data_IF_480672747011
#
_entry.id   IF_480672747011
#
_cell.length_a   1.000
_cell.length_b   1.000
_cell.length_c   1.000
_cell.angle_alpha   90.00
_cell.angle_beta   90.00
_cell.angle_gamma   90.00
#
_symmetry.space_group_name_H-M   'P 1'
#
loop_
_entity.id
_entity.type
_entity.pdbx_description
1 polymer ?
#
# COMPACT_ATOMS: atom_id res chain seq x y z
N UNK A 1 -3.50 22.82 19.02
CA UNK A 1 -2.67 21.81 18.63
C UNK A 1 -1.03 22.88 18.14
N UNK A 2 0.19 22.28 18.22
CA UNK A 2 1.33 22.44 17.47
C UNK A 2 0.97 22.62 16.05
N UNK A 3 1.49 23.37 15.19
CA UNK A 3 1.42 23.46 13.90
C UNK A 3 2.22 22.60 13.85
N UNK A 4 1.71 20.90 13.32
CA UNK A 4 3.29 19.85 12.80
C UNK A 4 3.15 20.66 11.29
N UNK A 5 4.75 20.82 11.26
CA UNK A 5 5.12 21.15 10.01
C UNK A 5 4.71 20.06 8.44
N UNK A 6 4.45 20.43 7.91
CA UNK A 6 4.12 19.67 6.80
C UNK A 6 5.13 19.15 6.02
N UNK A 7 5.34 17.65 5.54
CA UNK A 7 6.93 17.71 4.59
C UNK A 7 6.55 18.44 3.41
N UNK A 8 7.72 19.40 2.93
CA UNK A 8 7.78 19.87 1.53
C UNK A 8 7.34 18.82 0.36
N UNK A 9 6.04 19.14 -0.21
CA UNK A 9 5.74 18.49 -1.56
C UNK A 9 4.76 17.46 -0.88
N UNK A 10 4.28 17.39 0.01
CA UNK A 10 3.39 16.25 0.12
C UNK A 10 1.92 17.32 -0.35
N UNK A 11 0.94 16.55 -1.19
CA UNK A 11 -0.15 16.52 -1.60
C UNK A 11 -1.20 17.53 -0.63
N UNK A 12 -1.54 19.03 -0.26
CA UNK A 12 -2.39 19.31 0.66
C UNK A 12 -3.81 18.63 1.36
N UNK A 13 -4.27 17.82 -0.07
CA UNK A 13 -5.87 17.29 -0.41
C UNK A 13 -5.44 15.67 0.54
N UNK A 14 -3.94 15.29 0.43
CA UNK A 14 -3.89 14.20 0.76
C UNK A 14 -3.53 13.90 2.76
N UNK A 15 -2.52 15.11 2.59
CA UNK A 15 -2.45 15.25 4.01
C UNK A 15 -3.70 15.50 4.88
N UNK A 16 -4.46 16.17 4.34
CA UNK A 16 -6.24 16.95 4.64
C UNK A 16 -6.62 15.47 4.79
N UNK A 17 -6.88 14.33 4.05
CA UNK A 17 -7.20 13.20 3.99
C UNK A 17 -7.02 12.44 5.00
N UNK A 18 -5.63 12.08 5.34
CA UNK A 18 -5.13 11.49 6.41
C UNK A 18 -4.88 12.53 7.89
N UNK A 19 -5.40 13.47 7.91
CA UNK A 19 -5.18 14.28 9.23
C UNK A 19 -6.59 14.21 9.92
N UNK A 20 -7.91 13.67 8.54
CA UNK A 20 -9.26 13.61 9.16
C UNK A 20 -9.65 12.31 8.94
N UNK A 21 -8.70 11.25 8.76
CA UNK A 21 -9.44 9.93 8.55
C UNK A 21 -8.28 8.65 9.73
N UNK A 22 -9.33 7.99 10.69
CA UNK A 22 -8.82 7.03 11.34
C UNK A 22 -7.81 5.94 10.78
N UNK A 23 -6.95 6.25 9.87
CA UNK A 23 -5.94 5.28 9.12
C UNK A 23 -5.07 4.13 10.08
N UNK A 24 -5.36 4.57 11.59
CA UNK A 24 -4.49 3.53 12.50
C UNK A 24 -5.20 2.28 12.63
N UNK A 25 -6.53 2.55 12.31
CA UNK A 25 -7.59 1.26 12.38
C UNK A 25 -8.08 0.93 11.29
N UNK A 26 -8.07 1.58 10.27
CA UNK A 26 -8.58 1.63 8.57
C UNK A 26 -8.37 -0.16 8.24
N UNK A 27 -7.30 -0.83 8.72
CA UNK A 27 -7.34 -2.33 8.32
C UNK A 27 -8.09 -3.40 9.17
N UNK A 28 -8.65 -3.31 10.15
CA UNK A 28 -9.44 -3.67 10.91
C UNK A 28 -10.92 -3.21 10.92
N UNK A 29 -11.32 -2.72 9.43
CA UNK A 29 -12.94 -2.76 9.11
C UNK A 29 -12.91 -3.14 7.78
N UNK A 30 -14.27 -3.52 7.86
CA UNK A 30 -14.83 -4.30 6.57
C UNK A 30 -13.30 -4.90 5.90
N UNK A 31 -13.67 -4.86 4.66
CA UNK A 31 -12.78 -5.37 3.43
C UNK A 31 -11.52 -5.26 3.44
N UNK A 32 -11.08 -4.64 4.35
CA UNK A 32 -9.26 -4.06 4.55
C UNK A 32 -8.92 -5.07 5.53
N UNK A 33 -9.49 -5.65 6.70
CA UNK A 33 -9.39 -7.10 6.79
C UNK A 33 -8.54 -8.44 6.11
N UNK A 34 -9.40 -8.31 4.93
CA UNK A 34 -9.05 -9.40 3.81
C UNK A 34 -7.63 -8.73 2.97
N UNK A 35 -7.09 -7.49 2.42
CA UNK A 35 -6.48 -6.98 2.43
C UNK A 35 -5.18 -7.27 3.31
N UNK A 36 -5.28 -6.81 4.64
CA UNK A 36 -4.34 -6.80 5.93
C UNK A 36 -4.00 -8.48 5.71
N UNK A 37 -5.03 -9.08 5.88
CA UNK A 37 -4.65 -10.85 5.84
C UNK A 37 -3.53 -11.23 4.73
N UNK A 38 -3.94 -11.35 3.49
CA UNK A 38 -3.07 -11.73 2.04
C UNK A 38 -2.35 -10.47 1.74
N UNK A 39 -2.05 -9.22 2.37
CA UNK A 39 -0.71 -8.75 2.54
C UNK A 39 0.17 -9.25 3.13
N UNK A 40 -0.14 -9.67 4.47
CA UNK A 40 0.82 -10.18 5.25
C UNK A 40 0.88 -12.11 4.70
N UNK A 41 0.45 -12.70 4.50
CA UNK A 41 0.42 -14.07 3.06
C UNK A 41 1.96 -13.69 2.14
N UNK A 42 1.37 -12.31 1.40
CA UNK A 42 2.36 -12.70 0.49
C UNK A 42 3.46 -11.73 1.03
N UNK A 43 4.38 -11.08 2.23
CA UNK A 43 4.54 -10.89 2.49
C UNK A 43 5.82 -11.81 3.13
N UNK A 44 5.01 -12.59 4.10
CA UNK A 44 5.51 -14.23 4.57
C UNK A 44 5.88 -15.05 3.48
N UNK A 45 5.41 -15.05 2.27
CA UNK A 45 6.00 -16.06 1.06
C UNK A 45 7.00 -15.18 -0.08
N UNK A 46 7.69 -14.00 0.19
CA UNK A 46 8.36 -13.70 -0.34
C UNK A 46 9.32 -13.07 0.21
N UNK A 47 9.11 -12.36 1.23
CA UNK A 47 10.16 -11.74 2.12
C UNK A 47 11.55 -12.54 2.46
N UNK A 48 12.62 -11.92 2.53
CA UNK A 48 13.70 -12.96 3.46
C UNK A 48 12.93 -13.61 4.79
N UNK A 49 13.99 -14.76 5.11
CA UNK A 49 13.52 -14.69 6.89
C UNK A 49 14.21 -13.90 7.47
N UNK A 50 13.66 -13.76 8.79
CA UNK A 50 14.73 -13.08 10.06
C UNK A 50 15.49 -13.81 10.55
N UNK A 51 16.55 -13.09 10.64
CA UNK A 51 16.70 -11.49 11.32
C UNK A 51 17.06 -11.14 9.68
N UNK A 52 16.01 -9.74 9.79
CA UNK A 52 16.62 -9.17 8.27
C UNK A 52 16.20 -7.66 8.72
N UNK A 53 16.36 -6.77 7.89
CA UNK A 53 16.23 -5.39 7.59
C UNK A 53 15.05 -4.87 6.94
N UNK A 54 14.13 -4.10 7.27
CA UNK A 54 13.10 -3.94 6.82
C UNK A 54 12.79 -2.72 6.95
N UNK A 55 12.60 -2.00 5.72
CA UNK A 55 12.12 -0.08 5.24
C UNK A 55 11.17 -0.57 4.87
N UNK A 56 9.59 -0.15 6.27
CA UNK A 56 8.28 0.11 5.92
C UNK A 56 8.02 1.44 5.01
N UNK A 57 8.01 1.95 4.36
CA UNK A 57 7.91 2.77 3.17
C UNK A 57 6.07 3.33 3.09
N UNK A 58 5.78 4.33 3.95
CA UNK A 58 4.44 4.79 3.70
C UNK A 58 3.65 3.97 4.98
N UNK A 59 4.06 3.76 5.87
CA UNK A 59 3.97 2.56 7.33
C UNK A 59 3.08 3.48 7.96
N UNK A 60 2.46 4.47 7.69
CA UNK A 60 1.57 4.88 8.67
C UNK A 60 1.62 5.07 9.52
N UNK A 61 0.69 4.36 10.51
CA UNK A 61 1.01 4.24 11.87
C UNK A 61 1.51 2.73 12.03
N UNK A 62 1.95 2.44 11.75
CA UNK A 62 3.03 1.16 11.52
C UNK A 62 2.27 -0.39 11.89
N UNK A 63 1.06 -0.38 11.27
CA UNK A 63 0.39 -1.70 11.67
C UNK A 63 1.21 -2.86 11.09
N UNK A 64 1.66 -2.97 9.58
CA UNK A 64 2.92 -4.17 9.34
C UNK A 64 3.89 -4.14 9.82
N UNK A 65 5.15 -2.79 10.28
CA UNK A 65 6.35 -2.95 10.68
C UNK A 65 6.25 -3.18 12.20
N UNK A 66 5.34 -3.34 13.43
CA UNK A 66 4.70 -3.98 14.22
C UNK A 66 5.01 -4.96 13.83
N UNK A 67 3.89 -5.77 13.37
CA UNK A 67 3.64 -6.87 12.77
C UNK A 67 5.09 -7.79 12.56
N UNK A 68 6.07 -7.24 11.80
CA UNK A 68 7.30 -7.57 11.29
C UNK A 68 8.50 -7.75 12.53
N UNK A 69 8.22 -6.96 13.31
CA UNK A 69 8.97 -6.44 14.86
C UNK A 69 8.89 -7.72 15.59
N UNK A 70 7.65 -7.78 15.99
CA UNK A 70 7.18 -9.22 16.54
C UNK A 70 7.79 -10.53 16.14
N UNK A 71 8.00 -10.35 14.56
CA UNK A 71 8.83 -11.18 14.21
C UNK A 71 10.11 -11.74 14.32
N UNK A 72 10.64 -10.74 14.58
CA UNK A 72 12.53 -10.75 14.49
C UNK A 72 12.94 -9.80 13.43
N UNK A 73 12.31 -9.53 12.77
CA UNK A 73 12.68 -8.06 12.36
C UNK A 73 13.53 -6.82 12.46
N UNK A 74 14.43 -6.17 11.85
CA UNK A 74 15.20 -4.86 12.40
C UNK A 74 13.92 -3.87 11.77
N UNK A 75 13.15 -3.53 11.84
CA UNK A 75 12.35 -2.69 11.22
C UNK A 75 12.51 -1.03 11.43
N UNK A 76 12.35 -0.21 10.07
CA UNK A 76 12.20 1.39 10.01
C UNK A 76 11.47 1.53 9.42
N UNK A 77 10.29 2.26 10.20
CA UNK A 77 9.25 2.92 9.66
C UNK A 77 9.30 4.30 9.05
N UNK A 78 8.83 4.78 7.98
CA UNK A 78 8.86 6.09 7.09
C UNK A 78 7.19 6.20 6.63
N UNK A 79 6.96 7.91 6.83
CA UNK A 79 5.88 8.31 6.79
C UNK A 79 5.75 9.26 5.88
N UNK A 80 4.91 9.71 5.21
CA UNK A 80 5.31 11.34 5.07
C UNK A 80 4.02 12.13 5.47
N UNK A 81 3.21 11.92 6.76
CA UNK A 81 2.25 11.92 7.60
C UNK A 81 2.71 12.59 8.56
N UNK A 82 3.18 13.17 9.48
CA UNK A 82 4.03 13.78 10.23
C UNK A 82 2.72 13.11 11.49
N UNK A 83 1.47 12.89 11.32
CA UNK A 83 0.21 12.98 12.48
C UNK A 83 0.81 11.62 12.73
N UNK A 84 0.81 10.63 11.55
CA UNK A 84 1.03 8.94 11.58
C UNK A 84 2.26 8.13 12.06
N UNK A 85 3.33 9.40 11.60
CA UNK A 85 4.92 9.00 12.24
C UNK A 85 4.50 8.91 13.86
N UNK A 86 3.64 10.22 14.34
CA UNK A 86 4.14 10.41 15.98
C UNK A 86 3.08 9.33 16.76
N UNK A 87 2.01 9.11 15.73
CA UNK A 87 1.16 7.96 16.63
C UNK A 87 2.35 6.44 16.34
N UNK A 88 2.81 6.24 15.08
CA UNK A 88 3.69 5.12 15.31
C UNK A 88 5.26 5.27 16.33
N UNK A 89 5.35 6.01 16.64
CA UNK A 89 6.39 6.77 17.96
C UNK A 89 5.85 6.02 19.60
N UNK A 90 4.84 6.68 19.98
CA UNK A 90 3.95 6.29 20.76
C UNK A 90 3.18 5.24 21.06
N UNK A 91 3.34 4.35 19.85
CA UNK A 91 3.33 2.92 20.16
C UNK A 91 4.32 2.34 20.18
N UNK A 92 5.31 2.96 19.58
CA UNK A 92 6.76 2.44 19.57
C UNK A 92 7.24 2.46 21.19
N UNK A 93 6.56 3.37 21.92
CA UNK A 93 7.64 4.01 23.18
C UNK A 93 6.83 2.89 24.06
N UNK A 94 5.87 1.95 23.69
CA UNK A 94 5.16 0.64 24.38
C UNK A 94 5.22 -0.50 24.00
N UNK A 95 5.77 -0.69 22.97
CA UNK A 95 6.30 -1.72 22.32
C UNK A 95 6.82 -2.53 23.09
N UNK A 96 6.48 -4.19 22.95
CA UNK A 96 7.61 -5.08 23.66
C UNK A 96 8.79 -5.48 22.34
N UNK A 97 8.48 -4.94 21.30
CA UNK A 97 9.40 -5.67 19.88
C UNK A 97 9.26 -4.17 19.16
N UNK A 98 10.33 -3.52 19.73
CA UNK A 98 10.43 -1.74 18.89
C UNK A 98 10.83 -2.01 18.13
N UNK A 99 10.15 -0.60 16.86
CA UNK A 99 10.77 -0.81 15.65
C UNK A 99 12.44 0.39 15.80
N UNK A 100 13.09 -0.20 14.80
CA UNK A 100 14.25 0.66 15.41
C UNK A 100 14.07 2.26 15.01
N UNK A 101 13.56 2.77 14.09
CA UNK A 101 13.09 3.80 13.80
C UNK A 101 11.72 3.94 13.47
N UNK A 102 11.45 5.53 13.69
CA UNK A 102 9.96 6.31 12.86
C UNK A 102 9.93 7.46 12.23
N UNK A 103 10.62 7.69 11.58
CA UNK A 103 10.87 8.91 10.83
C UNK A 103 10.05 9.39 9.47
N UNK A 104 9.45 10.39 9.89
CA UNK A 104 8.63 11.74 8.90
C UNK A 104 9.84 11.56 7.62
N UNK A 105 9.27 11.07 6.47
CA UNK A 105 10.29 11.35 5.25
C UNK A 105 9.13 11.32 4.09
N UNK A 106 9.67 11.85 3.13
CA UNK A 106 9.01 11.67 1.88
C UNK A 106 9.71 10.16 1.13
N UNK A 107 9.04 9.23 0.09
CA UNK A 107 9.82 8.17 -0.39
C UNK A 107 10.56 8.41 -1.72
N UNK A 108 10.25 9.64 -1.92
CA UNK A 108 11.01 9.90 -3.42
C UNK A 108 12.89 10.38 -3.16
N UNK A 109 13.02 10.82 -1.70
CA UNK A 109 14.39 10.55 -0.96
C UNK A 109 14.49 9.85 0.17
N UNK A 110 14.46 8.89 0.28
CA UNK A 110 14.57 7.86 1.78
C UNK A 110 15.56 8.41 2.44
N UNK A 111 15.88 8.67 3.67
CA UNK A 111 16.82 9.10 4.88
C UNK A 111 18.02 7.90 5.38
N UNK A 112 18.04 6.65 4.11
CA UNK A 112 19.11 5.78 4.45
C UNK A 112 19.62 5.82 3.48
N UNK A 113 20.86 4.67 3.35
CA UNK A 113 22.63 4.98 2.91
C UNK A 113 21.84 3.77 1.99
N UNK A 114 23.00 3.35 0.89
CA UNK A 114 22.81 2.29 -0.47
C UNK A 114 23.02 1.32 0.32
N UNK A 115 22.05 0.10 0.05
CA UNK A 115 22.36 -1.28 0.40
C UNK A 115 21.96 -1.43 1.86
N UNK A 116 20.75 -0.65 2.57
CA UNK A 116 20.36 -0.98 3.76
C UNK A 116 19.86 -1.84 4.25
N UNK A 117 18.61 -2.50 3.17
CA UNK A 117 17.63 -3.23 3.38
C UNK A 117 17.35 -4.24 2.46
N UNK A 118 17.34 -6.02 3.65
CA UNK A 118 16.81 -6.84 2.30
C UNK A 118 15.82 -7.03 2.37
N UNK A 119 14.61 -6.14 2.65
CA UNK A 119 13.23 -6.09 2.28
C UNK A 119 12.63 -4.16 2.39
N UNK A 120 12.19 -4.30 1.39
CA UNK A 120 11.01 -2.78 1.18
C UNK A 120 10.00 -3.04 1.02
N UNK A 121 9.08 -2.54 2.03
CA UNK A 121 7.63 -2.52 1.76
C UNK A 121 7.38 -1.08 1.33
N UNK A 122 6.85 -0.55 0.45
CA UNK A 122 6.16 0.62 -0.89
C UNK A 122 4.82 0.57 -0.72
N UNK A 123 4.02 0.26 0.41
CA UNK A 123 2.35 0.17 0.75
C UNK A 123 1.31 0.54 0.53
N UNK A 124 2.20 2.29 0.49
CA UNK A 124 1.39 3.50 0.07
C UNK A 124 1.26 4.55 -1.07
N UNK A 125 2.56 4.97 -0.84
CA UNK A 125 3.27 5.73 -1.57
C UNK A 125 3.08 5.73 -2.71
N UNK A 126 2.68 4.77 -4.00
CA UNK A 126 2.83 4.74 -5.23
C UNK A 126 1.67 5.19 -5.70
N UNK A 127 0.62 4.82 -5.05
CA UNK A 127 -0.67 5.54 -5.43
C UNK A 127 -1.21 7.17 -4.97
N UNK A 128 -0.38 7.69 -4.28
CA UNK A 128 -0.45 9.28 -3.77
C UNK A 128 0.68 10.00 -4.65
N UNK A 129 1.66 9.48 -5.18
CA UNK A 129 2.41 10.20 -6.49
C UNK A 129 1.47 9.95 -7.92
N UNK A 130 1.10 10.76 -7.85
CA UNK A 130 0.16 10.99 -9.99
C UNK A 130 1.09 11.31 -10.52
N UNK A 131 2.14 11.58 -10.68
CA UNK A 131 2.82 12.10 -11.74
C UNK A 131 3.64 10.66 -11.59
N UNK A 132 4.01 9.94 -12.74
CA UNK A 132 4.78 9.12 -12.92
C UNK A 132 6.37 9.40 -13.22
N UNK A 133 6.98 10.38 -13.11
CA UNK A 133 8.07 10.60 -13.01
C UNK A 133 8.23 10.73 -11.29
N UNK A 134 7.24 10.58 -10.28
CA UNK A 134 7.80 10.93 -8.94
C UNK A 134 7.69 9.59 -8.38
N UNK A 135 6.56 8.79 -8.66
CA UNK A 135 6.40 7.21 -8.85
C UNK A 135 8.25 6.67 -9.48
N UNK A 136 8.29 7.17 -10.36
CA UNK A 136 9.83 6.28 -10.60
C UNK A 136 11.00 6.80 -9.83
N UNK A 137 10.62 8.09 -8.98
CA UNK A 137 11.67 8.51 -8.19
C UNK A 137 11.62 7.96 -6.63
N UNK A 138 10.36 7.13 -6.76
CA UNK A 138 10.34 6.61 -5.54
C UNK A 138 10.64 4.72 -5.39
N UNK A 139 10.67 4.24 -7.11
CA UNK A 139 10.55 3.09 -7.07
C UNK A 139 12.02 3.01 -7.14
N UNK A 140 12.63 4.36 -7.70
CA UNK A 140 14.31 4.51 -7.76
C UNK A 140 14.94 4.63 -6.34
N UNK A 141 14.69 5.28 -5.30
CA UNK A 141 14.90 5.03 -4.58
C UNK A 141 14.38 3.70 -2.96
N UNK A 142 13.73 2.79 -3.70
CA UNK A 142 13.45 1.65 -2.93
C UNK A 142 14.61 0.77 -3.40
N UNK A 143 14.87 0.59 -4.92
CA UNK A 143 15.57 -0.07 -5.40
C UNK A 143 17.13 -0.02 -4.79
N UNK A 144 17.26 1.70 -4.73
CA UNK A 144 18.79 2.01 -4.03
C UNK A 144 19.33 1.55 -2.55
N UNK A 145 18.32 1.80 -2.05
CA UNK A 145 18.35 1.65 -0.33
C UNK A 145 18.22 -0.26 0.09
N UNK A 146 17.69 -1.42 -1.11
CA UNK A 146 17.82 -2.47 -1.13
C UNK A 146 19.24 -3.18 -1.59
N UNK A 147 19.32 -3.84 -0.41
CA UNK A 147 21.14 -4.63 -0.61
C UNK A 147 20.90 -5.58 -2.18
N UNK A 148 21.63 -5.73 -2.62
CA UNK A 148 22.04 -6.61 -3.57
C UNK A 148 20.80 -8.55 -3.06
N UNK A 149 20.30 -8.60 -4.07
CA UNK A 149 19.32 -9.79 -3.62
C UNK A 149 18.09 -9.42 -2.73
N UNK A 150 17.92 -7.90 -2.32
CA UNK A 150 16.95 -8.19 -1.53
C UNK A 150 15.53 -7.46 -2.11
N UNK A 151 14.36 -7.68 -1.66
CA UNK A 151 13.00 -8.12 -2.22
C UNK A 151 12.31 -6.29 -1.93
N UNK A 152 11.69 -5.90 -2.99
CA UNK A 152 10.64 -5.06 -2.80
C UNK A 152 9.54 -5.90 -2.85
N UNK A 153 8.32 -5.38 -2.33
CA UNK A 153 7.01 -5.12 -2.30
C UNK A 153 5.89 -4.28 -2.32
N UNK A 154 5.80 -4.21 -3.50
CA UNK A 154 4.87 -2.64 -3.77
C UNK A 154 3.66 -2.35 -3.81
N UNK A 155 3.02 -1.89 -3.44
CA UNK A 155 1.36 -1.82 -3.77
C UNK A 155 0.88 -0.85 -4.27
N UNK A 156 -0.19 -0.82 -5.11
CA UNK A 156 -1.00 0.16 -6.27
C UNK A 156 -2.65 0.15 -5.73
N UNK A 157 -3.11 0.74 -5.95
CA UNK A 157 -4.77 0.48 -6.10
C UNK A 157 -5.19 -0.16 -7.58
N UNK A 158 -5.84 -0.66 -7.81
CA UNK A 158 -6.51 -1.42 -9.16
C UNK A 158 -6.82 0.02 -9.83
N UNK A 159 -7.11 0.38 -10.98
CA UNK A 159 -7.44 1.05 -11.97
C UNK A 159 -8.86 0.99 -11.83
N UNK A 160 -9.47 -0.16 -11.72
CA UNK A 160 -10.91 -0.30 -11.99
C UNK A 160 -11.41 -0.07 -9.99
N UNK A 161 -11.05 -0.06 -9.34
CA UNK A 161 -11.46 -0.26 -7.92
C UNK A 161 -12.19 0.94 -7.57
N UNK A 162 -12.41 2.09 -8.21
CA UNK A 162 -13.20 3.09 -7.91
C UNK A 162 -14.65 2.39 -8.75
N UNK A 163 -14.11 1.72 -9.85
CA UNK A 163 -16.10 1.33 -10.31
C UNK A 163 -16.34 0.40 -9.93
N UNK A 164 -15.70 -0.74 -9.47
CA UNK A 164 -16.22 -1.42 -8.83
C UNK A 164 -16.70 -1.02 -7.05
N UNK A 165 -16.27 -0.79 -6.52
CA UNK A 165 -16.67 0.14 -4.94
C UNK A 165 -17.91 0.79 -5.30
N UNK A 166 -18.04 1.19 -6.65
CA UNK A 166 -19.50 2.49 -6.96
C UNK A 166 -20.16 1.64 -6.90
N UNK A 167 -19.73 0.13 -8.02
CA UNK A 167 -20.82 -0.57 -8.05
C UNK A 167 -21.64 -1.09 -6.78
N UNK A 168 -20.15 -1.33 -5.73
CA UNK A 168 -20.66 -2.29 -4.24
C UNK A 168 -21.39 -1.79 -3.71
N UNK A 169 -21.28 -0.09 -3.34
CA UNK A 169 -21.58 0.81 -2.75
C UNK A 169 -23.07 1.71 -3.01
N UNK A 170 -23.08 1.26 -4.41
CA UNK A 170 -24.34 1.91 -4.96
C UNK A 170 -24.06 4.00 -5.48
N UNK A 171 -22.98 3.95 -5.56
CA UNK A 171 -22.38 5.33 -5.54
C UNK A 171 -22.17 6.27 -6.95
N UNK A 172 -22.65 5.31 -7.93
CA UNK A 172 -22.78 5.25 -9.24
C UNK A 172 -23.92 6.56 -9.93
N UNK A 173 -24.64 6.30 -9.21
CA UNK A 173 -26.17 6.96 -9.31
C UNK A 173 -25.58 8.72 -8.89
N UNK A 174 -24.41 9.25 -8.48
CA UNK A 174 -24.10 10.56 -7.94
C UNK A 174 -23.41 10.82 -9.40
N UNK A 175 -23.62 12.00 -9.86
CA UNK A 175 -22.98 11.96 -11.36
C UNK A 175 -21.40 12.57 -11.10
N UNK A 176 -21.04 13.32 -10.05
CA UNK A 176 -19.76 13.73 -9.54
C UNK A 176 -18.80 12.53 -9.16
N UNK A 177 -19.75 11.00 -8.65
CA UNK A 177 -18.68 10.41 -8.73
C UNK A 177 -18.45 9.34 -9.66
N UNK A 178 -19.78 9.34 -10.90
CA UNK A 178 -19.42 8.43 -11.91
C UNK A 178 -18.31 9.50 -12.60
N UNK A 179 -18.31 11.00 -12.89
CA UNK A 179 -17.17 11.52 -13.32
C UNK A 179 -15.73 11.08 -12.82
N UNK A 180 -15.53 10.77 -11.60
CA UNK A 180 -14.90 10.51 -10.84
C UNK A 180 -14.03 9.14 -11.69
N UNK A 181 -15.16 7.73 -11.99
CA UNK A 181 -14.62 6.67 -12.05
C UNK A 181 -14.51 6.81 -13.81
N UNK A 182 -14.96 7.54 -14.73
CA UNK A 182 -14.85 7.59 -16.25
C UNK A 182 -13.21 8.05 -16.24
N UNK A 183 -12.71 8.94 -15.22
CA UNK A 183 -11.28 9.44 -15.40
C UNK A 183 -10.66 8.46 -14.73
N UNK A 184 -10.51 7.82 -13.84
CA UNK A 184 -9.73 6.80 -13.29
C UNK A 184 -9.96 5.75 -14.44
N UNK A 185 -10.51 5.25 -14.68
CA UNK A 185 -10.19 4.04 -15.34
C UNK A 185 -10.15 4.63 -16.85
N UNK A 186 -10.05 5.66 -17.50
CA UNK A 186 -9.35 5.80 -18.71
C UNK A 186 -7.97 6.27 -18.39
N UNK A 187 -7.58 6.73 -17.31
CA UNK A 187 -6.48 7.54 -17.19
C UNK A 187 -5.80 7.29 -16.10
N UNK A 188 -6.46 6.49 -15.06
CA UNK A 188 -5.67 6.35 -13.67
C UNK A 188 -5.54 7.53 -13.01
N UNK A 189 -6.25 8.58 -13.02
CA UNK A 189 -5.79 10.05 -12.71
C UNK A 189 -7.33 10.17 -11.48
N UNK A 190 -7.37 9.68 -10.45
CA UNK A 190 -8.17 9.95 -9.25
C UNK A 190 -8.10 11.17 -8.84
N UNK A 191 -9.37 12.02 -8.79
CA UNK A 191 -9.12 13.43 -8.33
C UNK A 191 -10.54 13.60 -7.59
N UNK A 192 -10.37 13.52 -6.35
CA UNK A 192 -11.55 13.88 -5.24
C UNK A 192 -11.68 15.15 -5.55
N UNK A 193 -12.77 16.31 -6.15
CA UNK A 193 -12.96 17.50 -6.01
C UNK A 193 -14.16 18.19 -5.38
N UNK A 194 -14.73 17.12 -4.75
CA UNK A 194 -15.99 17.51 -3.55
C UNK A 194 -15.40 17.27 -2.20
N UNK A 195 -16.15 18.11 -1.23
CA UNK A 195 -15.94 17.25 0.32
C UNK A 195 -16.22 16.61 0.72
N UNK A 196 -16.72 15.03 -0.04
CA UNK A 196 -17.01 13.73 0.50
C UNK A 196 -15.69 12.93 0.43
N UNK A 197 -15.38 12.42 1.71
CA UNK A 197 -14.38 12.05 1.90
C UNK A 197 -14.16 10.85 1.94
N UNK A 198 -15.56 9.61 1.56
CA UNK A 198 -16.04 8.27 1.23
C UNK A 198 -15.37 8.03 -0.26
N UNK A 199 -15.45 9.46 -1.25
CA UNK A 199 -14.97 9.01 -2.36
C UNK A 199 -13.39 9.17 -2.38
N UNK A 200 -12.79 8.95 -1.34
CA UNK A 200 -10.82 9.15 -1.57
C UNK A 200 -10.32 10.54 -1.85
N UNK A 201 -9.09 10.36 -1.81
CA UNK A 201 -8.71 11.63 -2.29
C UNK A 201 -7.67 11.68 -3.46
N UNK A 202 -6.44 12.64 -3.84
CA UNK A 202 -6.11 12.63 -5.04
C UNK A 202 -5.21 11.31 -4.84
N UNK A 203 -5.44 10.74 -6.12
CA UNK A 203 -4.60 9.14 -6.09
C UNK A 203 -4.02 9.07 -7.60
N UNK A 204 -3.27 8.29 -8.03
CA UNK A 204 -3.00 6.87 -9.00
C UNK A 204 -3.57 5.98 -9.10
N UNK A 205 -4.47 5.25 -9.74
CA UNK A 205 -4.92 4.12 -9.67
C UNK A 205 -3.80 3.15 -11.16
N UNK A 206 -3.45 2.17 -10.98
CA UNK A 206 -2.88 1.59 -11.75
C UNK A 206 -3.61 0.47 -12.89
N UNK A 207 -3.17 0.32 -14.22
CA UNK A 207 -3.64 -0.98 -14.49
C UNK A 207 -2.16 -1.91 -14.09
N UNK A 208 -2.72 -3.20 -14.23
CA UNK A 208 -1.50 -4.05 -13.20
C UNK A 208 0.09 -4.37 -14.29
N UNK A 209 -0.08 -3.72 -15.87
CA UNK A 209 1.33 -3.75 -16.37
C UNK A 209 1.84 -2.30 -15.91
N UNK A 210 0.89 -1.66 -15.74
CA UNK A 210 2.21 -0.01 -15.50
C UNK A 210 2.41 -0.42 -14.04
N UNK A 211 2.26 -1.07 -13.09
CA UNK A 211 3.06 -1.44 -12.27
C UNK A 211 4.30 -2.09 -12.42
N UNK A 212 4.06 -3.00 -13.37
CA UNK A 212 5.07 -4.31 -13.18
C UNK A 212 6.32 -3.17 -14.31
N UNK A 213 5.70 -2.30 -15.63
CA UNK A 213 6.39 -1.65 -16.35
C UNK A 213 7.13 -0.86 -15.31
N UNK A 214 6.62 -0.01 -14.37
CA UNK A 214 7.62 1.13 -13.92
C UNK A 214 8.36 0.59 -12.44
N UNK A 215 8.03 -0.43 -12.42
CA UNK A 215 9.01 -1.54 -11.47
C UNK A 215 10.58 -1.97 -12.63
N UNK A 216 10.32 -2.53 -13.55
CA UNK A 216 11.28 -2.79 -14.27
C UNK A 216 11.75 -1.63 -14.70
N UNK A 217 11.28 -0.70 -14.75
CA UNK A 217 11.95 0.29 -15.64
C UNK A 217 13.27 1.39 -14.88
N UNK A 218 13.05 0.74 -13.27
CA UNK A 218 14.42 1.14 -12.17
C UNK A 218 15.29 0.20 -12.09
N UNK A 219 15.23 -1.14 -13.05
CA UNK A 219 16.76 -2.42 -12.98
C UNK A 219 16.27 -3.45 -11.64
N UNK A 220 14.70 -3.42 -11.21
CA UNK A 220 14.04 -4.33 -10.50
C UNK A 220 13.55 -5.39 -11.51
N UNK A 221 14.07 -6.67 -11.02
CA UNK A 221 13.73 -8.02 -11.47
C UNK A 221 12.06 -8.74 -10.63
N UNK A 222 11.11 -8.08 -11.36
CA UNK A 222 9.62 -8.87 -11.23
C UNK A 222 9.54 -10.06 -10.87
N UNK A 223 9.60 -10.52 -9.74
CA UNK A 223 9.18 -11.54 -9.39
C UNK A 223 7.59 -12.59 -9.28
N UNK A 224 6.67 -11.50 -9.47
CA UNK A 224 5.26 -11.53 -9.32
C UNK A 224 4.41 -10.48 -9.41
N UNK A 225 3.46 -10.30 -9.86
CA UNK A 225 2.25 -9.33 -9.53
C UNK A 225 1.05 -10.58 -9.62
N UNK A 226 0.04 -9.51 -8.26
CA UNK A 226 -0.74 -9.91 -7.33
C UNK A 226 -1.73 -8.98 -7.15
N UNK A 227 -3.08 -9.67 -7.30
CA UNK A 227 -4.27 -9.28 -6.89
C UNK A 227 -4.56 -9.86 -5.78
N UNK A 228 -4.54 -8.43 -4.39
CA UNK A 228 -4.36 -8.56 -2.81
C UNK A 228 -5.87 -9.24 -2.65
N UNK A 229 -7.12 -8.90 -2.71
CA UNK A 229 -8.24 -9.53 -2.16
C UNK A 229 -8.53 -10.10 -3.32
N UNK A 230 -8.55 -10.04 -4.87
CA UNK A 230 -9.54 -10.77 -5.71
C UNK A 230 -10.96 -10.23 -5.84
N UNK A 231 -12.12 -10.64 -6.56
CA UNK A 231 -13.18 -9.89 -6.30
C UNK A 231 -13.94 -9.96 -5.04
N UNK A 232 -13.15 -11.07 -3.54
CA UNK A 232 -13.82 -10.67 -2.11
C UNK A 232 -14.82 -9.54 -1.78
N UNK A 233 -13.37 -7.94 -1.75
CA UNK A 233 -13.64 -7.33 -1.17
C UNK A 233 -15.19 -6.49 -1.72
N UNK A 234 -15.73 -6.90 -2.97
CA UNK A 234 -17.21 -5.70 -2.97
C UNK A 234 -18.00 -6.71 -2.80
N UNK A 235 -18.12 -7.38 -2.05
CA UNK A 235 -19.48 -8.57 -1.48
C UNK A 235 -19.72 -7.61 -0.12
N UNK A 236 -21.37 -7.63 -0.70
CA UNK A 236 -21.97 -6.66 0.79
C UNK A 236 -22.63 -7.04 2.13
N UNK A 237 -22.50 -8.93 2.00
CA UNK A 237 -21.85 -9.65 3.11
C UNK A 237 -20.48 -9.47 3.62
N UNK A 238 -19.78 -9.02 3.63
CA UNK A 238 -18.10 -9.07 3.92
C UNK A 238 -17.78 -9.79 5.58
N UNK A 239 -18.64 -8.37 5.79
CA UNK A 239 -18.41 -8.71 7.93
C UNK A 239 -18.92 -10.37 8.20
N UNK A 240 -20.35 -10.51 7.87
CA UNK A 240 -20.76 -11.82 8.16
C UNK A 240 -20.16 -12.68 7.58
N UNK A 241 -19.48 -13.06 6.59
CA UNK A 241 -18.66 -13.89 6.22
C UNK A 241 -17.05 -13.95 6.66
N UNK A 242 -17.08 -12.93 6.85
CA UNK A 242 -15.51 -12.45 7.83
C UNK A 242 -15.50 -12.92 9.09
N UNK A 243 -16.36 -12.96 10.08
CA UNK A 243 -16.65 -13.36 11.17
C UNK A 243 -17.22 -15.07 11.47
N UNK A 244 -18.06 -15.58 10.24
CA UNK A 244 -17.56 -16.90 9.90
C UNK A 244 -16.49 -18.10 9.91
N UNK A 245 -15.84 -18.77 10.32
CA UNK A 245 -14.32 -19.19 10.25
C UNK A 245 -14.31 -19.84 8.83
N UNK A 246 -15.18 -20.97 8.36
CA UNK A 246 -15.40 -21.53 7.27
C UNK A 246 -15.58 -20.30 5.97
N UNK A 247 -16.62 -19.45 6.18
CA UNK A 247 -16.70 -18.70 5.06
C UNK A 247 -15.44 -17.80 4.67
N UNK A 248 -15.17 -17.10 6.32
CA UNK A 248 -13.59 -16.51 6.10
C UNK A 248 -12.22 -17.39 4.86
N UNK A 249 -12.67 -18.96 5.71
CA UNK A 249 -11.47 -19.60 4.73
C UNK A 249 -11.81 -19.39 3.13
N UNK A 250 -13.10 -19.74 2.94
CA UNK A 250 -13.46 -19.89 1.54
C UNK A 250 -12.67 -18.22 0.15
N UNK A 251 -13.14 -16.98 1.28
CA UNK A 251 -12.81 -15.83 1.01
C UNK A 251 -11.49 -16.11 0.54
N UNK A 252 -10.53 -16.27 2.10
CA UNK A 252 -8.90 -16.32 1.46
C UNK A 252 -8.62 -17.37 0.31
N UNK A 253 -8.94 -18.62 0.47
CA UNK A 253 -8.74 -19.87 -0.55
C UNK A 253 -9.02 -19.08 -1.98
N UNK A 254 -10.14 -18.39 -2.21
CA UNK A 254 -10.89 -18.03 -3.66
C UNK A 254 -9.82 -16.81 -3.92
N UNK A 255 -9.23 -16.15 -2.90
CA UNK A 255 -8.35 -14.50 -3.24
C UNK A 255 -6.94 -15.27 -3.78
N UNK A 256 -6.02 -16.79 -3.18
CA UNK A 256 -5.24 -17.43 -3.52
C UNK A 256 -4.92 -17.78 -4.71
N UNK A 257 -6.27 -18.70 -5.06
CA UNK A 257 -6.76 -19.01 -6.60
C UNK A 257 -6.52 -17.93 -7.63
N UNK A 258 -6.87 -16.79 -7.43
CA UNK A 258 -6.90 -16.10 -8.52
C UNK A 258 -5.73 -14.64 -8.24
N UNK A 259 -4.93 -14.92 -7.29
CA UNK A 259 -4.06 -14.01 -6.68
C UNK A 259 -3.38 -13.53 -8.18
N UNK A 260 -2.87 -14.37 -8.94
CA UNK A 260 -2.19 -14.17 -10.37
C UNK A 260 -2.38 -14.07 -11.66
N UNK A 261 -3.96 -14.84 -11.58
CA UNK A 261 -4.51 -14.68 -12.95
C UNK A 261 -4.82 -13.66 -13.59
N UNK A 262 -3.75 -13.42 -14.77
CA UNK A 262 -3.99 -11.89 -15.57
C UNK A 262 -5.55 -11.46 -15.94
N UNK A 263 -6.05 -12.55 -16.36
CA UNK A 263 -7.74 -11.69 -16.55
C UNK A 263 -8.41 -11.58 -15.41
N UNK A 264 -7.68 -11.36 -14.28
CA UNK A 264 -8.54 -10.97 -13.01
C UNK A 264 -7.88 -10.04 -11.65
N UNK A 265 -6.60 -9.92 -12.06
CA UNK A 265 -6.34 -9.06 -11.14
C UNK A 265 -6.50 -7.54 -11.37
N UNK A 266 -7.12 -7.58 -12.34
CA UNK A 266 -7.69 -6.06 -12.20
C UNK A 266 -8.81 -5.79 -11.01
N UNK A 267 -9.87 -7.09 -11.06
CA UNK A 267 -10.97 -7.33 -9.83
C UNK A 267 -10.41 -7.15 -8.06
N UNK A 268 -9.22 -7.07 -8.32
CA UNK A 268 -8.82 -6.78 -6.67
C UNK A 268 -8.69 -5.19 -6.75
N UNK A 269 -9.22 -4.67 -5.31
CA UNK A 269 -8.45 -3.16 -4.80
C UNK A 269 -7.57 -3.01 -5.03
N UNK A 270 -6.26 -3.72 -4.90
CA UNK A 270 -4.70 -3.31 -4.11
C UNK A 270 -4.48 -4.32 -5.35
N UNK A 271 -3.04 -3.98 -5.91
CA UNK A 271 -2.37 -4.38 -6.77
C UNK A 271 -1.00 -4.91 -5.72
N UNK A 272 -0.37 -6.07 -5.76
CA UNK A 272 1.43 -6.41 -5.33
C UNK A 272 2.51 -6.58 -6.28
N UNK A 273 3.18 -5.62 -6.52
CA UNK A 273 4.11 -5.95 -7.20
C UNK A 273 5.47 -6.60 -6.00
N UNK A 274 5.87 -8.18 -6.59
CA UNK A 274 7.08 -8.27 -6.04
C UNK A 274 8.20 -8.26 -6.73
N UNK A 275 9.92 -7.90 -6.36
CA UNK A 275 10.68 -7.59 -7.30
C UNK A 275 11.84 -7.91 -6.41
N UNK A 276 13.46 -8.13 -7.01
CA UNK A 276 14.07 -8.23 -6.58
C UNK A 276 15.55 -7.36 -6.83
N UNK A 277 16.22 -6.94 -6.31
CA UNK A 277 17.33 -6.38 -7.14
C UNK A 277 18.39 -7.24 -7.28
N UNK A 278 18.92 -7.41 -8.45
CA UNK A 278 19.89 -8.16 -9.08
C UNK A 278 21.39 -8.22 -8.24
N UNK A 279 21.87 -9.43 -7.67
CA UNK A 279 23.40 -9.54 -7.70
C UNK A 279 24.39 -9.11 -8.08
N UNK A 280 24.29 -8.68 -9.59
CA UNK A 280 25.03 -8.01 -10.58
C UNK A 280 24.79 -6.80 -10.92
N UNK A 281 25.03 -5.93 -9.55
CA UNK A 281 25.59 -4.12 -10.36
C UNK A 281 26.62 -3.85 -9.20
#
# INVERSE_FOLDING_TARGET
>A
MPNVERLPGLDPAIADFYDRTPEESRLEQGPFKLEEARTRELVERHGPPPPATVLDVGGAAGAYAFWLAERGYTVHLVDAVPRLVEEARRRNARAKHALASCRVADARQLPFADATAELVLLLGPLYHLVDAIDRQRALAEAARVLAPGGVLIAAAISRWASALDGLSRNLLGDARFARIVERDVREGQHRNTTERMDYFTTAYFHAPEELRGETQQVGLAVKGLYGVEGPGWILSDFDERWTNPEQRKALLHVARLLESEPSVLGCSAHLLVVATKTTEQ
#
